data_IF_010840746000
#
_entry.id   IF_010840746000
#
_cell.length_a   1.000
_cell.length_b   1.000
_cell.length_c   1.000
_cell.angle_alpha   90.00
_cell.angle_beta   90.00
_cell.angle_gamma   90.00
#
_symmetry.space_group_name_H-M   'P 1'
#
loop_
_entity.id
_entity.type
_entity.pdbx_description
1 polymer ?
#
# COMPACT_ATOMS: atom_id res chain seq x y z
N UNK A 1 17.56 8.90 -78.90
CA UNK A 1 16.93 7.40 -79.42
C UNK A 1 17.97 6.43 -77.99
N UNK A 2 17.00 5.48 -77.61
CA UNK A 2 15.59 5.73 -77.27
C UNK A 2 15.28 6.06 -75.59
N UNK A 3 14.42 7.11 -76.18
CA UNK A 3 13.18 7.80 -75.67
C UNK A 3 14.02 8.91 -74.25
N UNK A 4 13.52 10.18 -74.57
CA UNK A 4 14.18 11.84 -74.11
C UNK A 4 12.87 11.91 -74.34
N UNK A 5 11.85 12.34 -72.66
CA UNK A 5 10.53 13.69 -73.17
C UNK A 5 10.76 13.92 -71.63
N UNK A 6 11.07 15.53 -71.73
CA UNK A 6 9.80 16.33 -70.88
C UNK A 6 10.22 15.98 -69.25
N UNK A 7 11.17 16.88 -68.34
CA UNK A 7 10.93 18.10 -67.75
C UNK A 7 9.32 18.33 -67.67
N UNK A 8 8.42 18.16 -66.19
CA UNK A 8 7.36 18.96 -65.97
C UNK A 8 7.38 19.24 -64.54
N UNK A 9 7.80 20.55 -64.07
CA UNK A 9 7.44 20.96 -62.85
C UNK A 9 5.48 21.34 -63.16
N UNK A 10 5.06 20.39 -62.28
CA UNK A 10 3.57 21.24 -61.76
C UNK A 10 3.44 21.12 -60.05
N UNK A 11 2.93 22.41 -60.13
CA UNK A 11 2.72 22.82 -58.23
C UNK A 11 1.45 22.43 -58.38
N UNK A 12 1.25 21.70 -57.61
CA UNK A 12 -0.09 20.70 -56.81
C UNK A 12 -0.23 21.54 -55.73
N UNK A 13 -1.48 22.82 -55.57
CA UNK A 13 -2.24 23.74 -54.92
C UNK A 13 -2.53 22.11 -53.60
N UNK A 14 -2.66 22.66 -52.48
CA UNK A 14 -3.18 21.38 -51.08
C UNK A 14 -4.76 21.76 -51.39
N UNK A 15 -5.07 20.16 -51.18
CA UNK A 15 -6.67 20.12 -50.62
C UNK A 15 -6.76 20.40 -49.29
N UNK A 16 -7.15 21.24 -49.05
CA UNK A 16 -8.02 21.98 -47.49
C UNK A 16 -9.46 20.83 -47.34
N UNK A 17 -9.19 20.51 -45.97
CA UNK A 17 -10.19 19.85 -45.48
C UNK A 17 -11.14 18.34 -45.35
N UNK A 18 -10.84 17.31 -44.48
CA UNK A 18 -11.35 16.37 -43.76
C UNK A 18 -10.85 15.42 -42.79
N UNK A 19 -10.54 15.34 -41.58
CA UNK A 19 -10.22 14.75 -40.48
C UNK A 19 -10.18 13.19 -40.48
N UNK A 20 -9.08 13.80 -38.88
CA UNK A 20 -8.96 12.21 -37.69
C UNK A 20 -8.15 11.64 -38.45
N UNK A 21 -6.97 11.32 -37.98
CA UNK A 21 -6.88 10.89 -36.28
C UNK A 21 -5.33 11.40 -35.81
N UNK A 22 -4.85 12.77 -35.73
CA UNK A 22 -3.98 13.01 -35.00
C UNK A 22 -4.27 13.01 -33.27
N UNK A 23 -3.91 11.73 -32.80
CA UNK A 23 -4.14 11.06 -31.13
C UNK A 23 -2.70 12.14 -30.81
N UNK A 24 -2.67 13.42 -30.95
CA UNK A 24 -1.49 13.62 -29.69
C UNK A 24 -2.45 14.05 -28.70
N UNK A 25 -1.75 13.46 -27.61
CA UNK A 25 -1.28 13.87 -26.10
C UNK A 25 -2.27 14.86 -25.12
N UNK A 26 -3.55 14.58 -25.46
CA UNK A 26 -3.88 14.96 -24.21
C UNK A 26 -3.60 14.08 -22.27
N UNK A 27 -2.13 14.76 -22.24
CA UNK A 27 -1.91 14.52 -21.25
C UNK A 27 -2.46 14.67 -19.89
N UNK A 28 -3.38 13.73 -19.70
CA UNK A 28 -4.01 13.42 -18.80
C UNK A 28 -3.27 14.17 -17.27
N UNK A 29 -3.93 14.50 -16.57
CA UNK A 29 -3.02 14.85 -15.16
C UNK A 29 -3.66 14.10 -14.28
N UNK A 30 -2.58 13.12 -13.98
CA UNK A 30 -2.93 12.02 -13.28
C UNK A 30 -2.73 12.34 -11.57
N UNK A 31 -2.79 13.92 -11.43
CA UNK A 31 -2.29 14.52 -10.07
C UNK A 31 -4.10 14.20 -9.50
N UNK A 32 -4.70 14.74 -10.83
CA UNK A 32 -5.75 14.34 -9.71
C UNK A 32 -6.74 12.88 -9.93
N UNK A 33 -6.88 12.46 -8.23
CA UNK A 33 -7.21 11.08 -8.12
C UNK A 33 -8.42 10.60 -9.39
N UNK A 34 -9.92 11.27 -9.50
CA UNK A 34 -10.41 11.06 -10.25
C UNK A 34 -9.96 10.37 -11.57
N UNK A 35 -9.06 11.22 -12.38
CA UNK A 35 -8.54 10.91 -13.51
C UNK A 35 -7.43 9.71 -13.46
N UNK A 36 -7.05 9.40 -12.48
CA UNK A 36 -6.39 8.07 -12.20
C UNK A 36 -7.41 7.12 -11.88
N UNK A 37 -8.58 7.30 -10.99
CA UNK A 37 -9.69 6.27 -11.05
C UNK A 37 -9.84 5.83 -12.27
N UNK A 38 -10.61 6.93 -13.03
CA UNK A 38 -11.08 6.72 -14.52
C UNK A 38 -9.90 5.63 -15.43
N UNK A 39 -8.50 5.71 -15.09
CA UNK A 39 -7.48 5.02 -15.88
C UNK A 39 -8.09 3.58 -15.62
N UNK A 40 -9.16 2.91 -14.61
CA UNK A 40 -8.88 1.57 -13.86
C UNK A 40 -10.15 1.18 -15.06
N UNK A 41 -10.66 1.41 -16.06
CA UNK A 41 -11.63 0.85 -16.69
C UNK A 41 -10.98 -0.45 -17.27
N UNK A 42 -11.92 -1.51 -17.05
CA UNK A 42 -11.60 -2.73 -17.72
C UNK A 42 -10.00 -3.32 -16.80
N UNK A 43 -9.94 -3.32 -15.59
CA UNK A 43 -9.22 -4.00 -14.99
C UNK A 43 -8.95 -4.79 -14.51
N UNK A 44 -8.19 -6.04 -14.55
CA UNK A 44 -8.09 -7.03 -15.07
C UNK A 44 -8.46 -7.90 -13.76
N UNK A 45 -7.85 -7.49 -12.23
CA UNK A 45 -8.09 -8.02 -11.23
C UNK A 45 -8.45 -7.47 -9.76
N UNK A 46 -9.84 -6.80 -10.34
CA UNK A 46 -10.50 -5.96 -9.02
C UNK A 46 -10.88 -6.37 -7.69
N UNK A 47 -10.85 -7.90 -8.12
CA UNK A 47 -10.72 -8.75 -6.71
C UNK A 47 -9.70 -9.05 -5.51
N UNK A 48 -8.39 -8.99 -6.75
CA UNK A 48 -7.57 -8.78 -5.49
C UNK A 48 -6.79 -7.64 -4.76
N UNK A 49 -7.02 -6.39 -5.72
CA UNK A 49 -6.53 -5.14 -5.19
C UNK A 49 -7.77 -3.99 -5.45
N UNK A 50 -8.34 -3.17 -5.41
CA UNK A 50 -9.41 -2.32 -5.80
C UNK A 50 -8.78 -1.15 -6.35
N UNK A 51 -9.66 -0.93 -7.63
CA UNK A 51 -9.01 0.31 -8.40
C UNK A 51 -8.83 1.51 -7.58
N UNK A 52 -10.26 1.63 -6.23
CA UNK A 52 -10.04 3.11 -6.08
C UNK A 52 -9.10 3.12 -4.83
N UNK A 53 -8.60 1.93 -4.11
CA UNK A 53 -7.33 1.64 -3.25
C UNK A 53 -5.94 2.18 -4.06
N UNK A 54 -5.57 1.95 -4.68
CA UNK A 54 -4.99 2.30 -6.30
C UNK A 54 -4.84 3.76 -6.53
N UNK A 55 -5.90 3.98 -6.99
CA UNK A 55 -5.65 5.26 -7.32
C UNK A 55 -5.87 6.50 -5.71
N UNK A 56 -6.39 5.99 -4.92
CA UNK A 56 -5.93 6.81 -3.44
C UNK A 56 -4.43 6.89 -3.26
N UNK A 57 -3.91 5.74 -3.37
CA UNK A 57 -2.47 5.41 -3.14
C UNK A 57 -1.80 6.29 -4.32
N UNK A 58 -1.91 6.55 -5.52
CA UNK A 58 -1.42 7.83 -6.33
C UNK A 58 -1.13 6.88 -7.39
N UNK A 59 -1.41 6.16 -7.93
CA UNK A 59 -1.07 5.57 -8.99
C UNK A 59 -2.43 5.05 -10.23
N UNK A 60 -2.27 5.26 -11.07
CA UNK A 60 -3.27 4.94 -12.75
C UNK A 60 -2.93 3.76 -13.10
N UNK A 61 -3.58 3.13 -13.90
CA UNK A 61 -3.20 1.94 -15.02
C UNK A 61 -2.81 2.49 -15.58
N UNK A 62 -1.79 1.38 -16.49
CA UNK A 62 -1.17 1.40 -17.62
C UNK A 62 -1.86 1.04 -18.96
N UNK A 63 -2.98 0.42 -18.76
CA UNK A 63 -3.80 -0.57 -19.53
C UNK A 63 -2.77 -1.89 -20.32
N UNK A 64 -1.94 -2.56 -19.55
CA UNK A 64 -1.40 -3.81 -19.81
C UNK A 64 -1.04 -4.35 -18.16
N UNK A 65 -1.40 -5.86 -18.51
CA UNK A 65 -1.72 -6.53 -17.16
C UNK A 65 -1.94 -5.90 -15.95
N UNK A 66 -1.72 -6.26 -14.96
CA UNK A 66 -1.62 -5.40 -13.76
C UNK A 66 -0.90 -3.94 -13.56
N UNK A 67 -0.14 -4.12 -14.13
CA UNK A 67 0.54 -2.77 -14.46
C UNK A 67 0.06 -1.35 -13.84
N UNK A 68 0.63 -0.67 -13.05
CA UNK A 68 0.30 0.34 -12.16
C UNK A 68 1.27 1.29 -12.05
N UNK A 69 1.50 2.37 -11.83
CA UNK A 69 1.53 3.80 -12.23
C UNK A 69 1.87 5.07 -11.46
N UNK A 70 2.61 5.60 -10.48
CA UNK A 70 2.48 6.33 -9.38
C UNK A 70 2.87 7.76 -10.54
N UNK A 71 1.86 8.84 -9.94
CA UNK A 71 1.55 10.20 -10.73
C UNK A 71 2.73 11.08 -10.35
N UNK A 72 3.52 10.63 -9.48
CA UNK A 72 4.24 11.57 -8.59
C UNK A 72 5.57 11.54 -8.83
N UNK A 73 6.16 10.37 -8.23
CA UNK A 73 7.08 9.29 -8.38
C UNK A 73 7.88 8.95 -9.78
N UNK A 74 6.46 8.35 -10.46
CA UNK A 74 6.55 7.54 -11.56
C UNK A 74 7.19 6.15 -11.38
N UNK A 75 7.29 5.96 -10.45
CA UNK A 75 7.26 3.89 -10.20
C UNK A 75 6.35 3.64 -10.22
N UNK A 76 6.55 2.42 -10.86
CA UNK A 76 5.83 1.13 -11.52
C UNK A 76 5.40 -0.14 -10.68
N UNK A 77 4.51 -0.45 -10.32
CA UNK A 77 4.09 -1.37 -9.34
C UNK A 77 3.58 -2.29 -10.28
N UNK A 78 3.36 -3.83 -9.95
CA UNK A 78 2.96 -4.62 -11.03
C UNK A 78 3.06 -6.39 -10.72
N UNK A 79 2.38 -7.29 -10.40
CA UNK A 79 2.15 -8.71 -10.06
C UNK A 79 1.37 -8.24 -8.28
N UNK A 80 0.39 -7.56 -9.04
CA UNK A 80 -0.46 -7.18 -7.09
C UNK A 80 -0.87 -8.84 -6.78
N UNK A 81 -0.55 -9.19 -5.32
CA UNK A 81 -1.04 -10.24 -4.84
C UNK A 81 -2.15 -10.17 -3.76
N UNK A 82 -3.00 -10.81 -3.06
CA UNK A 82 -3.74 -11.36 -2.72
C UNK A 82 -3.13 -10.78 -1.20
N UNK A 83 -3.92 -9.62 -0.61
CA UNK A 83 -3.35 -8.61 0.57
C UNK A 83 -2.87 -7.79 0.53
N UNK A 84 -2.02 -7.32 -0.45
CA UNK A 84 -0.84 -6.16 -0.75
C UNK A 84 -2.40 -4.81 -0.73
N UNK A 85 -1.16 -4.00 0.11
CA UNK A 85 -1.88 -2.35 0.67
C UNK A 85 -1.36 -1.87 -0.30
N UNK A 86 -2.04 -1.24 -0.97
CA UNK A 86 -1.28 -0.46 -1.76
C UNK A 86 -0.58 1.17 -1.17
N UNK A 87 -0.93 1.55 0.10
CA UNK A 87 -0.16 2.72 0.45
C UNK A 87 1.31 2.43 1.14
N UNK A 88 1.19 1.00 1.61
CA UNK A 88 2.24 0.30 2.22
C UNK A 88 3.18 -0.29 1.28
N UNK A 89 2.69 -0.86 -0.11
CA UNK A 89 3.87 -1.37 -1.00
C UNK A 89 4.43 -0.13 -2.18
N UNK A 90 3.67 1.18 -1.74
CA UNK A 90 4.09 2.58 -2.54
C UNK A 90 5.33 2.79 -1.68
N UNK A 91 5.05 3.00 -0.32
CA UNK A 91 6.08 3.47 1.20
C UNK A 91 7.39 2.42 0.68
N UNK A 92 7.28 1.21 0.79
CA UNK A 92 8.15 0.08 0.67
C UNK A 92 9.07 0.05 -0.82
N UNK A 93 8.12 0.63 -2.05
CA UNK A 93 9.01 0.32 -2.98
C UNK A 93 9.63 1.73 -3.40
N UNK A 94 8.58 2.85 -3.20
CA UNK A 94 9.31 4.21 -3.25
C UNK A 94 9.05 5.31 -2.17
N UNK A 95 10.33 5.02 -1.12
CA UNK A 95 10.30 5.86 -0.05
C UNK A 95 10.20 7.34 -0.25
N UNK A 96 11.07 7.31 -1.25
CA UNK A 96 11.63 8.85 -1.04
C UNK A 96 10.42 9.39 -2.24
N UNK A 97 9.56 8.96 -2.54
CA UNK A 97 8.14 9.49 -3.64
C UNK A 97 7.30 10.81 -2.49
N UNK A 98 7.09 12.00 -3.23
CA UNK A 98 6.70 13.03 -2.72
C UNK A 98 5.42 12.55 -1.91
N UNK A 99 4.46 12.15 -2.91
CA UNK A 99 2.97 11.87 -2.12
C UNK A 99 3.49 10.31 -1.08
N UNK A 100 4.57 9.66 -1.49
CA UNK A 100 4.15 8.95 -0.07
C UNK A 100 4.99 9.85 0.99
N UNK A 101 5.89 10.60 1.24
CA UNK A 101 6.24 11.46 2.59
C UNK A 101 4.93 12.42 2.74
N UNK A 102 4.09 12.56 2.11
CA UNK A 102 3.32 14.59 2.24
C UNK A 102 1.76 14.07 2.75
N UNK A 103 1.65 12.48 2.10
CA UNK A 103 0.22 12.26 1.73
C UNK A 103 0.33 10.70 2.83
N UNK A 104 0.97 9.32 2.35
CA UNK A 104 0.84 8.29 2.75
C UNK A 104 1.43 8.27 3.87
N UNK A 105 2.63 8.48 4.90
CA UNK A 105 3.25 8.60 6.29
C UNK A 105 2.56 8.77 7.02
N UNK A 106 1.31 10.00 7.11
CA UNK A 106 0.95 10.26 7.86
C UNK A 106 -0.32 9.54 7.96
N UNK A 107 -1.26 9.64 6.57
CA UNK A 107 -2.16 7.94 6.84
C UNK A 107 -2.06 7.38 7.74
N UNK A 108 -0.76 6.13 7.06
CA UNK A 108 -0.56 5.48 7.95
C UNK A 108 -0.14 5.65 9.72
N UNK A 109 0.76 6.59 10.10
CA UNK A 109 0.89 7.26 11.16
C UNK A 109 -0.75 7.30 12.03
N UNK A 110 -1.52 7.56 11.48
CA UNK A 110 -2.58 8.16 12.00
C UNK A 110 -3.76 6.88 12.11
N UNK A 111 -3.14 5.66 11.49
CA UNK A 111 -3.93 4.30 11.65
C UNK A 111 -3.59 4.12 12.87
N UNK A 112 -2.17 4.20 13.19
CA UNK A 112 -1.29 3.08 14.44
C UNK A 112 -1.58 4.07 15.49
N UNK A 113 -1.98 5.67 15.30
CA UNK A 113 -2.21 6.82 16.75
C UNK A 113 -3.48 5.79 17.49
N UNK A 114 -4.36 5.43 16.79
CA UNK A 114 -5.39 4.77 17.77
C UNK A 114 -5.45 3.65 18.59
N UNK A 115 -4.17 2.92 18.35
CA UNK A 115 -3.77 2.10 19.44
C UNK A 115 -3.22 2.64 20.77
N UNK A 116 -2.19 3.74 20.72
CA UNK A 116 -1.58 3.99 21.19
C UNK A 116 -1.75 5.61 22.37
N UNK A 117 -3.30 5.52 22.52
CA UNK A 117 -3.63 6.13 23.55
C UNK A 117 -2.95 5.36 24.90
N UNK A 118 -2.01 5.18 25.63
CA UNK A 118 -1.31 5.13 26.74
C UNK A 118 -1.09 6.29 26.57
N UNK A 119 -1.79 7.13 27.46
CA UNK A 119 -2.06 8.09 28.61
C UNK A 119 -1.83 7.40 29.86
N UNK A 120 -1.09 7.17 30.74
CA UNK A 120 -0.90 6.76 32.15
C UNK A 120 -2.01 7.40 32.68
N UNK A 121 -3.28 6.76 33.26
CA UNK A 121 -4.25 7.99 33.51
C UNK A 121 -3.60 7.59 34.85
N UNK A 122 -3.54 8.97 36.11
CA UNK A 122 -2.62 8.29 37.65
C UNK A 122 -4.06 7.93 37.91
N UNK A 123 -3.24 6.59 38.25
CA UNK A 123 -4.61 5.39 39.06
C UNK A 123 -5.21 6.21 40.60
N UNK A 124 -6.48 6.39 40.11
CA UNK A 124 -7.09 6.44 41.26
C UNK A 124 -7.51 5.58 41.42
N UNK A 125 -7.25 5.23 42.78
CA UNK A 125 -7.93 3.80 43.70
C UNK A 125 -9.17 4.25 43.80
N UNK A 126 -10.35 4.05 43.07
CA UNK A 126 -11.65 4.21 43.11
C UNK A 126 -12.13 2.96 43.56
N UNK A 127 -12.39 2.16 44.63
CA UNK A 127 -13.54 1.11 44.77
C UNK A 127 -14.70 1.18 44.15
N UNK A 128 -15.33 1.16 42.71
CA UNK A 128 -16.22 0.55 42.26
C UNK A 128 -16.86 -0.66 42.51
N UNK A 129 -17.76 -0.63 43.78
CA UNK A 129 -19.03 -1.96 43.52
C UNK A 129 -19.75 -2.39 42.75
N UNK A 130 -18.94 -2.26 41.28
CA UNK A 130 -20.31 -2.60 40.38
C UNK A 130 -20.32 -3.67 40.17
N UNK A 131 -21.51 -4.53 39.75
CA UNK A 131 -21.71 -6.02 39.58
C UNK A 131 -21.63 -5.89 38.01
N UNK A 132 -20.22 -6.29 37.67
CA UNK A 132 -20.31 -6.45 35.79
C UNK A 132 -20.79 -7.54 35.26
N UNK A 133 -21.26 -8.77 36.24
CA UNK A 133 -21.83 -10.07 36.01
C UNK A 133 -22.74 -10.23 34.61
N UNK A 134 -23.82 -8.66 34.86
CA UNK A 134 -25.28 -8.29 34.33
C UNK A 134 -24.93 -7.84 32.44
N UNK A 135 -23.30 -7.87 32.48
CA UNK A 135 -22.31 -7.21 30.95
C UNK A 135 -22.13 -8.27 30.29
N UNK A 136 -22.01 -9.54 30.74
CA UNK A 136 -21.36 -10.93 30.19
C UNK A 136 -20.29 -10.84 30.08
N UNK A 137 -19.35 -9.35 30.84
CA UNK A 137 -17.89 -9.79 30.82
C UNK A 137 -17.17 -10.66 31.52
N UNK A 138 -16.47 -11.90 31.19
CA UNK A 138 -16.12 -12.72 31.39
C UNK A 138 -14.63 -12.13 32.28
N UNK A 139 -14.64 -12.35 33.37
CA UNK A 139 -13.49 -12.00 34.13
C UNK A 139 -12.67 -12.80 33.89
N UNK A 140 -11.30 -12.56 33.07
CA UNK A 140 -10.41 -13.14 32.29
C UNK A 140 -9.42 -13.42 33.73
N UNK A 141 -8.64 -14.44 34.16
CA UNK A 141 -7.79 -15.03 34.68
C UNK A 141 -6.91 -14.34 34.04
N UNK A 142 -5.49 -13.84 34.76
CA UNK A 142 -4.73 -13.24 34.13
C UNK A 142 -3.71 -14.35 33.51
N UNK A 143 -2.87 -13.89 32.78
CA UNK A 143 -1.95 -15.22 32.03
C UNK A 143 -1.54 -15.99 32.86
N UNK A 144 -1.45 -17.10 32.11
CA UNK A 144 -1.30 -18.46 33.36
C UNK A 144 0.32 -18.91 33.66
N UNK A 145 0.90 -18.07 32.99
CA UNK A 145 2.38 -17.98 33.01
C UNK A 145 3.02 -16.67 32.93
N UNK A 146 2.40 -15.33 34.44
CA UNK A 146 2.98 -14.03 34.64
C UNK A 146 4.28 -13.66 34.25
N UNK A 147 5.21 -15.24 34.82
CA UNK A 147 6.75 -14.51 34.42
C UNK A 147 7.44 -14.42 33.05
N UNK A 148 6.34 -14.85 31.82
CA UNK A 148 6.23 -14.42 30.64
C UNK A 148 5.55 -13.71 29.86
N UNK A 149 5.28 -12.77 30.95
CA UNK A 149 4.07 -11.46 29.97
C UNK A 149 4.82 -10.62 29.14
N UNK A 150 6.31 -10.78 29.18
CA UNK A 150 6.86 -9.45 28.31
C UNK A 150 7.85 -10.38 27.31
N UNK A 151 7.50 -9.39 26.32
CA UNK A 151 8.78 -10.35 24.99
C UNK A 151 10.13 -10.44 25.68
N UNK A 152 10.68 -9.46 26.42
CA UNK A 152 12.19 -9.65 27.34
C UNK A 152 12.07 -10.65 27.86
N UNK A 153 10.97 -10.94 28.76
CA UNK A 153 11.03 -12.36 29.56
C UNK A 153 11.00 -13.87 29.35
N UNK A 154 10.11 -13.42 27.68
CA UNK A 154 10.02 -14.59 26.73
C UNK A 154 11.80 -14.91 26.78
N UNK A 155 11.90 -14.07 25.91
CA UNK A 155 13.47 -14.16 25.32
C UNK A 155 14.84 -14.69 26.48
N UNK A 156 14.30 -14.65 27.39
CA UNK A 156 15.69 -15.01 28.58
C UNK A 156 15.53 -16.28 28.46
N UNK A 157 13.85 -16.70 28.59
CA UNK A 157 13.83 -18.25 28.70
C UNK A 157 14.47 -19.55 27.51
N UNK A 158 14.86 -18.58 26.43
CA UNK A 158 15.66 -19.03 25.11
C UNK A 158 17.33 -19.05 25.57
N UNK A 159 17.88 -18.76 27.06
CA UNK A 159 19.23 -19.38 27.25
C UNK A 159 19.76 -20.93 26.76
N UNK A 160 19.31 -21.76 26.66
CA UNK A 160 19.62 -23.14 26.60
C UNK A 160 18.88 -23.51 25.06
N UNK A 161 18.47 -22.67 24.19
CA UNK A 161 17.82 -22.70 22.90
C UNK A 161 19.34 -23.14 22.23
N UNK A 162 18.98 -24.03 21.02
CA UNK A 162 20.10 -24.84 20.26
C UNK A 162 20.36 -24.05 19.05
N UNK A 163 21.53 -23.06 18.82
CA UNK A 163 21.99 -22.02 17.69
C UNK A 163 21.69 -22.11 16.75
N UNK A 164 21.55 -23.83 15.91
CA UNK A 164 21.27 -24.78 14.44
C UNK A 164 20.12 -24.50 14.45
N UNK A 165 18.81 -24.24 15.26
CA UNK A 165 17.64 -23.92 14.87
C UNK A 165 17.75 -22.98 14.15
N UNK A 166 16.64 -22.96 12.93
CA UNK A 166 16.38 -21.99 12.06
C UNK A 166 15.32 -20.84 12.39
N UNK A 167 14.02 -21.24 13.61
CA UNK A 167 14.11 -20.25 14.18
C UNK A 167 14.88 -19.51 15.34
N UNK A 168 14.57 -18.28 15.28
CA UNK A 168 15.29 -17.10 16.48
C UNK A 168 14.92 -17.27 17.40
N UNK A 169 15.56 -17.17 18.48
CA UNK A 169 14.67 -16.43 19.97
C UNK A 169 13.69 -15.05 19.64
N UNK A 170 14.02 -14.53 19.50
CA UNK A 170 13.43 -13.12 18.91
C UNK A 170 12.31 -13.24 18.21
N UNK A 171 11.99 -13.84 17.11
CA UNK A 171 10.71 -14.00 16.68
C UNK A 171 10.11 -15.34 17.21
N UNK A 172 10.63 -15.99 18.02
CA UNK A 172 9.87 -16.85 18.85
C UNK A 172 8.89 -16.53 20.19
N UNK A 173 10.05 -15.41 20.33
CA UNK A 173 9.62 -14.49 21.98
C UNK A 173 8.39 -13.39 21.55
N UNK A 174 8.72 -12.67 20.19
CA UNK A 174 7.97 -11.75 19.35
C UNK A 174 6.38 -12.41 19.27
N UNK A 175 6.30 -13.59 19.00
CA UNK A 175 5.25 -14.32 18.63
C UNK A 175 4.67 -15.04 19.93
N UNK A 176 5.40 -14.70 21.19
CA UNK A 176 4.58 -15.15 22.56
C UNK A 176 4.59 -16.45 22.68
N UNK A 177 6.01 -16.83 22.06
CA UNK A 177 6.61 -18.49 22.98
C UNK A 177 7.68 -18.25 23.81
N UNK A 178 7.54 -19.06 24.51
CA UNK A 178 9.18 -19.10 25.63
C UNK A 178 9.24 -20.78 25.48
N UNK A 179 10.66 -20.61 26.28
CA UNK A 179 11.54 -22.02 26.55
C UNK A 179 11.54 -22.69 27.56
N UNK A 180 11.21 -23.39 28.12
CA UNK A 180 11.36 -24.57 29.38
C UNK A 180 11.94 -25.51 29.55
#
# INVERSE_FOLDING_TARGET
>A
VLNPATSGNVPSVPPTTGSSSSSTLLTLDYKNEVVRLGSFDNWPIPDIVRPEDLARAGFYFLKVDDNTKCAFCKGVVRAWEPNDIPDVEHKKHFPTCPFVIAVINPRLESSTSSLRDGNPRPVVNNDVDGDLDELGVQKHNGPKQPDYGTVESRLRSFSTWSPHLIQTPEVLAQAGFYYE
#
